data_IF_568596021386
#
_entry.id   IF_568596021386
#
_cell.length_a   1.000
_cell.length_b   1.000
_cell.length_c   1.000
_cell.angle_alpha   90.00
_cell.angle_beta   90.00
_cell.angle_gamma   90.00
#
_symmetry.space_group_name_H-M   'P 1'
#
loop_
_entity.id
_entity.type
_entity.pdbx_description
1 polymer ?
#
# COMPACT_ATOMS: atom_id res chain seq x y z
N UNK A 1 -39.22 -6.28 5.91
CA UNK A 1 -38.97 -5.17 5.31
C UNK A 1 -38.60 -3.79 6.12
N UNK A 2 -38.84 -3.54 6.66
CA UNK A 2 -38.99 -2.31 7.78
C UNK A 2 -37.36 -2.31 8.41
N UNK A 3 -37.11 -3.46 9.28
CA UNK A 3 -35.69 -3.69 10.15
C UNK A 3 -34.54 -3.21 9.30
N UNK A 4 -34.48 -3.75 7.53
CA UNK A 4 -33.40 -3.14 7.11
C UNK A 4 -33.52 -1.65 6.31
N UNK A 5 -34.53 -1.16 6.04
CA UNK A 5 -34.26 -0.04 6.21
C UNK A 5 -33.77 0.87 7.05
N UNK A 6 -33.98 0.91 8.47
CA UNK A 6 -33.22 1.30 9.85
C UNK A 6 -31.76 1.37 9.60
N UNK A 7 -31.17 -0.51 9.06
CA UNK A 7 -29.71 -0.39 9.12
C UNK A 7 -29.00 0.20 8.18
N UNK A 8 -29.69 0.00 6.63
CA UNK A 8 -29.45 0.80 5.68
C UNK A 8 -29.07 2.37 5.90
N UNK A 9 -30.22 3.30 6.58
CA UNK A 9 -30.01 4.80 6.76
C UNK A 9 -28.81 4.83 7.75
N UNK A 10 -28.61 4.19 8.81
CA UNK A 10 -27.40 4.02 9.71
C UNK A 10 -26.24 3.80 9.34
N UNK A 11 -26.12 2.53 8.34
CA UNK A 11 -24.75 2.56 7.33
C UNK A 11 -24.33 3.36 6.28
N UNK A 12 -25.18 4.19 5.51
CA UNK A 12 -25.08 4.50 4.70
C UNK A 12 -24.44 6.06 5.00
N UNK A 13 -24.95 6.54 6.16
CA UNK A 13 -24.16 7.30 7.02
C UNK A 13 -23.35 7.20 7.80
N UNK A 14 -22.04 6.19 7.47
CA UNK A 14 -20.58 5.42 8.20
C UNK A 14 -20.90 4.78 9.66
N UNK A 15 -21.94 4.52 9.78
CA UNK A 15 -22.89 3.84 11.39
C UNK A 15 -23.31 5.12 11.85
N UNK A 16 -23.46 5.83 12.08
CA UNK A 16 -24.30 7.14 13.24
C UNK A 16 -25.58 7.92 11.95
N UNK A 17 -26.62 7.97 12.71
CA UNK A 17 -27.56 8.68 12.18
C UNK A 17 -28.21 9.85 13.07
N UNK A 18 -27.72 10.85 12.67
CA UNK A 18 -28.92 12.18 13.62
C UNK A 18 -30.24 11.75 14.29
N UNK A 19 -31.14 12.16 15.64
CA UNK A 19 -32.57 11.73 15.58
C UNK A 19 -32.33 13.23 16.43
N UNK A 20 -33.57 13.89 15.62
CA UNK A 20 -34.63 13.28 14.55
C UNK A 20 -34.21 13.21 13.21
N UNK A 21 -34.54 11.89 12.32
CA UNK A 21 -34.37 11.85 11.18
C UNK A 21 -34.54 12.59 9.97
N UNK A 22 -33.41 12.77 9.63
CA UNK A 22 -33.82 13.84 8.33
C UNK A 22 -32.47 13.11 7.57
N UNK A 23 -33.33 12.77 6.07
CA UNK A 23 -33.03 11.96 5.27
C UNK A 23 -32.40 13.22 3.88
N UNK A 24 -31.75 13.03 3.33
CA UNK A 24 -31.44 13.42 1.79
C UNK A 24 -32.21 12.76 0.71
N UNK A 25 -32.20 13.20 -0.53
CA UNK A 25 -32.83 12.89 -1.57
C UNK A 25 -32.14 11.19 -2.08
N UNK A 26 -31.32 10.94 -1.84
CA UNK A 26 -29.64 9.98 -2.20
C UNK A 26 -30.43 8.79 -1.36
N UNK A 27 -30.05 9.24 -0.18
CA UNK A 27 -30.51 8.30 0.70
C UNK A 27 -31.92 7.72 1.14
N UNK A 28 -32.85 8.40 0.56
CA UNK A 28 -34.38 7.91 0.10
C UNK A 28 -34.64 7.51 -0.47
N UNK A 29 -33.88 7.14 -2.14
CA UNK A 29 -33.90 6.66 -3.27
C UNK A 29 -32.85 5.05 -2.75
N UNK A 30 -31.89 5.41 -1.39
CA UNK A 30 -31.59 3.71 -1.01
C UNK A 30 -32.40 3.00 -0.47
N UNK A 31 -33.01 4.08 0.42
CA UNK A 31 -34.21 3.32 1.40
C UNK A 31 -34.86 2.65 0.89
N UNK A 32 -35.51 2.85 -0.76
CA UNK A 32 -36.82 2.54 -1.83
C UNK A 32 -36.10 1.55 -2.18
N UNK A 33 -34.46 1.54 -2.60
CA UNK A 33 -34.19 0.07 -3.17
C UNK A 33 -34.36 -0.95 -2.53
N UNK A 34 -34.20 -0.74 -1.21
CA UNK A 34 -34.46 -2.46 -0.23
C UNK A 34 -36.36 -2.39 -0.07
N UNK A 35 -37.14 -1.68 -0.31
CA UNK A 35 -38.40 -1.86 -0.57
C UNK A 35 -38.96 -1.06 0.94
N UNK A 36 -38.29 -0.06 1.31
CA UNK A 36 -38.96 0.97 2.43
C UNK A 36 -38.77 2.35 2.15
N UNK A 37 -39.45 3.11 3.31
CA UNK A 37 -39.54 3.87 3.26
C UNK A 37 -39.07 4.95 4.36
N UNK A 38 -39.04 6.44 4.63
CA UNK A 38 -38.91 6.85 6.33
C UNK A 38 -39.57 6.74 6.81
N UNK A 39 -40.85 6.25 7.03
CA UNK A 39 -41.64 5.70 8.02
C UNK A 39 -41.25 4.33 8.54
N UNK A 40 -41.04 3.58 7.62
CA UNK A 40 -40.40 2.61 7.98
C UNK A 40 -38.61 2.24 8.88
N UNK A 41 -37.88 3.08 8.81
CA UNK A 41 -36.95 3.58 8.86
C UNK A 41 -37.17 3.80 10.39
N UNK A 42 -38.27 5.04 10.88
CA UNK A 42 -38.81 5.73 12.09
C UNK A 42 -39.20 4.46 13.17
N UNK A 43 -39.89 3.40 12.45
CA UNK A 43 -40.82 2.69 13.20
C UNK A 43 -39.54 1.39 13.53
N UNK A 44 -38.60 1.24 12.75
CA UNK A 44 -37.48 0.19 12.91
C UNK A 44 -36.95 0.46 13.96
N UNK A 45 -36.17 1.79 13.97
CA UNK A 45 -35.15 2.14 14.51
C UNK A 45 -35.55 2.43 16.31
N UNK A 46 -36.17 2.60 16.36
CA UNK A 46 -37.27 2.41 18.07
C UNK A 46 -37.64 0.66 18.38
N UNK A 47 -37.93 -0.31 17.34
CA UNK A 47 -37.84 -1.41 17.07
C UNK A 47 -36.98 -2.09 17.69
N UNK A 48 -35.94 -1.85 16.90
CA UNK A 48 -34.43 -2.67 17.21
C UNK A 48 -33.49 -1.65 18.03
N UNK A 49 -34.00 -0.90 18.80
CA UNK A 49 -33.09 0.02 20.40
C UNK A 49 -32.95 -1.17 20.97
N UNK A 50 -31.87 -0.93 21.63
CA UNK A 50 -31.36 -2.09 22.56
C UNK A 50 -30.78 -3.18 21.62
N UNK A 51 -31.03 -3.62 20.80
CA UNK A 51 -31.01 -4.80 20.13
C UNK A 51 -29.48 -4.78 18.87
N UNK A 52 -29.96 -4.48 17.75
CA UNK A 52 -29.14 -3.78 16.52
C UNK A 52 -28.67 -2.93 16.49
N UNK A 53 -29.26 -1.72 17.16
CA UNK A 53 -29.29 -0.48 17.23
C UNK A 53 -29.20 0.08 18.56
N UNK A 54 -28.47 1.48 18.65
CA UNK A 54 -28.54 1.96 20.27
C UNK A 54 -29.01 3.77 20.12
N UNK A 55 -29.79 3.84 20.73
CA UNK A 55 -29.56 5.53 20.85
C UNK A 55 -29.18 5.94 21.79
N UNK A 56 -28.11 6.89 21.76
CA UNK A 56 -27.22 7.75 22.58
C UNK A 56 -27.42 9.23 21.92
N UNK A 57 -27.16 9.73 22.95
CA UNK A 57 -26.73 11.35 23.62
C UNK A 57 -25.15 11.60 23.17
N UNK A 58 -24.68 11.99 21.88
CA UNK A 58 -23.24 12.71 22.05
C UNK A 58 -23.27 14.22 21.71
N UNK A 59 -22.54 14.90 22.40
CA UNK A 59 -22.17 16.45 21.84
C UNK A 59 -23.51 17.05 22.05
N UNK A 60 -24.27 16.60 23.48
CA UNK A 60 -25.57 17.13 23.54
C UNK A 60 -26.79 16.56 22.19
N UNK A 61 -26.00 15.92 21.53
CA UNK A 61 -27.23 15.61 20.12
C UNK A 61 -27.97 14.29 20.38
N UNK A 62 -29.06 13.77 19.72
CA UNK A 62 -29.55 12.78 19.79
C UNK A 62 -28.81 11.94 18.35
N UNK A 63 -28.41 10.82 18.72
CA UNK A 63 -27.82 9.82 17.71
C UNK A 63 -28.21 8.30 17.68
N UNK A 64 -28.42 7.75 16.30
CA UNK A 64 -28.58 6.36 16.40
C UNK A 64 -26.55 5.55 15.75
N UNK A 65 -26.92 4.74 16.63
CA UNK A 65 -25.61 3.94 15.64
C UNK A 65 -25.67 2.59 16.02
N UNK A 66 -25.10 1.42 15.07
CA UNK A 66 -24.94 0.18 15.15
C UNK A 66 -24.75 -0.11 17.18
N UNK A 67 -25.39 -1.36 17.46
CA UNK A 67 -24.69 -1.70 19.04
C UNK A 67 -23.79 -2.02 18.99
N UNK A 68 -23.13 -2.96 18.17
CA UNK A 68 -22.01 -3.85 17.66
C UNK A 68 -21.42 -3.61 15.83
N UNK A 69 -20.17 -3.21 15.98
CA UNK A 69 -19.15 -3.52 14.72
C UNK A 69 -19.96 -4.83 13.91
N UNK A 70 -19.81 -5.64 14.31
CA UNK A 70 -20.36 -6.70 13.61
C UNK A 70 -21.51 -6.77 12.79
N UNK A 71 -22.35 -6.08 13.48
CA UNK A 71 -23.73 -5.92 12.79
C UNK A 71 -23.57 -4.71 11.96
N UNK A 72 -22.77 -3.95 11.75
CA UNK A 72 -22.10 -2.91 10.31
C UNK A 72 -21.75 -4.29 9.47
N UNK A 73 -20.66 -4.79 9.84
CA UNK A 73 -20.34 -5.64 8.91
C UNK A 73 -21.07 -6.93 8.00
N UNK A 74 -21.89 -7.58 8.39
CA UNK A 74 -22.87 -8.28 8.34
C UNK A 74 -23.60 -7.85 7.23
N UNK A 75 -24.22 -6.46 7.79
CA UNK A 75 -25.27 -5.70 6.92
C UNK A 75 -24.30 -5.46 5.35
N UNK A 76 -22.93 -5.11 5.86
CA UNK A 76 -22.35 -4.92 4.53
C UNK A 76 -22.44 -5.89 3.60
N UNK A 77 -21.92 -7.22 3.91
CA UNK A 77 -21.66 -8.33 3.33
C UNK A 77 -23.73 -8.85 2.34
N UNK A 78 -24.54 -8.23 3.38
CA UNK A 78 -25.68 -8.40 2.64
C UNK A 78 -26.11 -7.49 1.32
N UNK A 79 -25.70 -6.20 1.52
CA UNK A 79 -25.74 -5.26 0.48
C UNK A 79 -24.56 -4.94 -0.36
N UNK A 80 -23.96 -5.76 -0.09
CA UNK A 80 -22.52 -5.98 -1.40
C UNK A 80 -22.78 -7.37 -2.35
N UNK A 81 -23.49 -8.30 -1.61
CA UNK A 81 -24.00 -9.25 -2.75
C UNK A 81 -25.53 -8.72 -3.67
N UNK A 82 -25.88 -7.94 -3.57
CA UNK A 82 -26.82 -7.48 -4.53
C UNK A 82 -26.85 -5.80 -5.06
N UNK A 83 -26.46 -6.39 -6.37
CA UNK A 83 -25.96 -4.90 -7.40
C UNK A 83 -27.32 -3.84 -7.41
N UNK A 84 -28.77 -4.45 -6.86
CA UNK A 84 -29.33 -3.34 -6.44
C UNK A 84 -29.28 -2.41 -5.74
N UNK A 85 -28.19 -3.25 -4.79
CA UNK A 85 -28.56 -2.25 -3.24
C UNK A 85 -26.94 -1.82 -3.78
N UNK A 86 -26.07 -1.25 -4.62
CA UNK A 86 -24.98 -1.19 -4.99
C UNK A 86 -24.65 0.31 -4.18
N UNK A 87 -25.38 1.13 -4.78
CA UNK A 87 -25.78 2.42 -3.76
C UNK A 87 -25.58 3.19 -2.30
N UNK A 88 -26.34 1.58 -1.80
CA UNK A 88 -26.56 1.56 -0.14
C UNK A 88 -24.54 1.35 0.15
N UNK A 89 -24.52 0.40 -0.36
CA UNK A 89 -22.83 -0.11 -0.18
C UNK A 89 -21.70 0.43 -0.48
N UNK A 90 -22.17 1.26 -1.27
CA UNK A 90 -20.63 2.58 -1.85
C UNK A 90 -21.18 3.44 -0.95
N UNK A 91 -21.89 3.99 -0.47
CA UNK A 91 -22.34 5.28 0.68
C UNK A 91 -21.38 5.00 2.12
N UNK A 92 -22.05 3.42 2.74
CA UNK A 92 -21.77 3.34 3.97
C UNK A 92 -20.35 2.12 4.19
N UNK A 93 -19.92 1.69 3.36
CA UNK A 93 -18.73 0.99 3.40
C UNK A 93 -17.52 2.00 3.62
N UNK A 94 -16.62 1.77 4.13
CA UNK A 94 -15.35 2.52 4.78
C UNK A 94 -14.74 2.59 3.25
N UNK A 95 -13.71 3.60 3.62
CA UNK A 95 -12.81 3.99 2.22
C UNK A 95 -11.89 2.62 1.57
N UNK A 96 -11.28 2.15 2.88
CA UNK A 96 -10.67 1.01 3.49
C UNK A 96 -10.98 -0.43 2.40
N UNK A 97 -12.64 -0.20 3.24
CA UNK A 97 -13.54 -1.37 2.75
C UNK A 97 -13.22 -1.41 1.34
N UNK A 98 -13.48 0.08 0.39
CA UNK A 98 -13.97 0.18 -0.83
C UNK A 98 -12.48 -0.42 -1.47
N UNK A 99 -11.74 0.00 -1.30
CA UNK A 99 -10.24 0.07 -1.52
C UNK A 99 -10.03 -1.49 -1.98
N UNK A 100 -10.00 -2.45 -0.69
CA UNK A 100 -10.01 -3.77 -0.63
C UNK A 100 -10.90 -4.63 -1.37
N UNK A 101 -12.12 -4.33 -1.48
CA UNK A 101 -12.86 -5.18 -1.70
C UNK A 101 -13.73 -5.02 -3.22
N UNK A 102 -14.14 -4.00 -3.80
CA UNK A 102 -14.45 -3.35 -5.42
C UNK A 102 -13.46 -3.73 -6.29
N UNK A 103 -13.54 -3.67 -7.46
CA UNK A 103 -13.23 -3.50 -8.68
C UNK A 103 -14.08 -2.14 -9.19
N UNK A 104 -13.54 -1.42 -10.32
CA UNK A 104 -13.84 -0.25 -10.88
C UNK A 104 -13.41 -1.09 -12.59
N UNK A 105 -14.69 -1.92 -13.43
CA UNK A 105 -14.85 -2.65 -14.13
C UNK A 105 -14.53 -4.22 -13.97
N UNK A 106 -14.43 -4.84 -14.63
CA UNK A 106 -15.04 -6.58 -14.59
C UNK A 106 -13.05 -6.85 -15.46
N UNK A 107 -12.19 -7.03 -14.24
CA UNK A 107 -10.51 -7.16 -14.62
C UNK A 107 -10.07 -8.52 -14.30
N UNK A 108 -11.21 -9.76 -14.15
CA UNK A 108 -11.02 -10.89 -13.95
C UNK A 108 -10.28 -10.96 -12.38
N UNK A 109 -10.01 -10.18 -11.54
CA UNK A 109 -9.69 -9.91 -10.07
C UNK A 109 -10.13 -11.16 -9.14
N UNK A 110 -9.59 -12.32 -8.55
CA UNK A 110 -10.13 -13.35 -7.88
C UNK A 110 -10.18 -12.62 -6.53
N UNK A 111 -11.18 -12.75 -5.73
CA UNK A 111 -11.64 -11.94 -4.36
C UNK A 111 -12.36 -10.76 -4.29
N UNK A 112 -12.53 -9.68 -5.79
CA UNK A 112 -13.64 -9.02 -5.43
C UNK A 112 -14.66 -9.44 -4.98
N UNK A 113 -15.04 -8.64 -4.50
CA UNK A 113 -16.83 -8.46 -3.65
C UNK A 113 -17.28 -7.70 -4.81
N UNK A 114 -17.74 -6.90 -5.16
CA UNK A 114 -18.18 -6.17 -5.94
C UNK A 114 -17.95 -5.30 -7.32
N UNK A 115 -17.94 -5.99 -8.21
CA UNK A 115 -17.72 -5.28 -9.58
C UNK A 115 -18.70 -3.89 -10.00
N UNK A 116 -18.13 -2.80 -9.58
CA UNK A 116 -18.41 -1.28 -10.11
C UNK A 116 -18.78 -1.19 -11.47
N UNK A 117 -19.67 -0.82 -11.98
CA UNK A 117 -20.47 -0.61 -12.86
C UNK A 117 -19.72 0.59 -13.53
N UNK A 118 -19.65 1.29 -14.82
CA UNK A 118 -18.95 2.62 -15.02
C UNK A 118 -20.39 3.73 -14.65
N UNK A 119 -21.15 3.37 -14.76
CA UNK A 119 -22.52 4.58 -14.43
C UNK A 119 -22.32 4.91 -12.86
N UNK A 120 -21.24 3.90 -12.07
CA UNK A 120 -21.08 4.62 -10.55
C UNK A 120 -19.81 4.90 -10.38
N UNK A 121 -19.11 4.97 -11.50
CA UNK A 121 -17.46 5.77 -11.46
C UNK A 121 -17.48 6.63 -10.40
N UNK A 122 -18.19 8.00 -10.81
CA UNK A 122 -18.37 9.33 -10.30
C UNK A 122 -18.47 9.22 -9.14
N UNK A 123 -19.56 8.08 -8.26
CA UNK A 123 -19.55 7.83 -6.94
C UNK A 123 -18.43 7.76 -6.16
N UNK A 124 -17.92 6.57 -6.43
CA UNK A 124 -16.58 6.46 -6.10
C UNK A 124 -15.40 6.90 -6.22
N UNK A 125 -15.30 7.77 -7.33
CA UNK A 125 -14.28 9.32 -7.27
C UNK A 125 -14.45 9.95 -6.42
N UNK A 126 -15.49 9.93 -5.97
CA UNK A 126 -16.31 11.15 -5.15
C UNK A 126 -15.88 10.99 -3.00
N UNK A 127 -15.78 9.70 -3.67
CA UNK A 127 -15.80 8.84 -2.14
C UNK A 127 -14.23 9.31 -1.68
N UNK A 128 -13.30 8.85 -2.61
CA UNK A 128 -11.84 9.51 -2.60
C UNK A 128 -11.77 10.49 -2.49
N UNK A 129 -12.04 11.57 -3.10
CA UNK A 129 -11.93 12.81 -3.01
C UNK A 129 -11.51 13.25 -1.22
N UNK A 130 -12.31 12.35 -0.46
CA UNK A 130 -11.73 12.46 1.18
C UNK A 130 -10.69 12.06 1.59
N UNK A 131 -9.64 11.15 1.11
CA UNK A 131 -8.76 10.46 1.25
C UNK A 131 -7.59 11.89 1.12
N UNK A 132 -6.62 11.83 2.51
CA UNK A 132 -5.90 12.71 2.71
C UNK A 132 -4.09 11.80 1.79
N UNK A 133 -4.22 12.44 0.94
CA UNK A 133 -3.03 11.31 0.42
C UNK A 133 -1.56 11.73 0.57
N UNK A 134 -1.40 12.88 1.74
CA UNK A 134 -0.29 13.03 2.23
C UNK A 134 -0.10 12.33 3.33
N UNK A 135 -0.70 11.12 4.01
CA UNK A 135 -0.47 10.04 4.83
C UNK A 135 0.08 8.90 3.70
N UNK A 136 1.26 8.06 3.90
CA UNK A 136 1.99 7.42 3.62
C UNK A 136 0.81 5.66 2.73
N UNK A 137 0.69 5.60 4.45
CA UNK A 137 -0.32 4.31 3.87
C UNK A 137 -1.52 4.54 3.45
N UNK A 138 -2.19 5.88 3.68
CA UNK A 138 -3.73 6.18 2.76
C UNK A 138 -2.92 6.47 1.10
N UNK A 139 -1.91 6.68 0.78
CA UNK A 139 -1.61 7.13 -0.78
C UNK A 139 -1.15 5.95 -1.59
N UNK A 140 -0.12 5.05 -0.54
CA UNK A 140 0.25 3.75 -0.89
C UNK A 140 -1.24 2.69 -1.42
N UNK A 141 -2.49 2.53 -0.60
CA UNK A 141 -3.87 2.02 -0.57
C UNK A 141 -4.36 2.38 -2.26
N UNK A 142 -4.60 3.96 -2.09
CA UNK A 142 -5.01 4.44 -3.00
C UNK A 142 -3.90 3.83 -4.37
N UNK A 143 -2.92 4.41 -4.80
CA UNK A 143 -1.78 4.32 -5.47
C UNK A 143 -2.09 2.43 -6.28
N UNK A 144 -2.24 1.34 -5.00
CA UNK A 144 -2.86 0.10 -5.39
C UNK A 144 -3.76 -0.20 -5.58
N UNK A 145 -4.75 0.64 -5.60
CA UNK A 145 -6.02 0.26 -5.95
C UNK A 145 -6.50 1.09 -7.45
N UNK A 146 -5.73 2.03 -7.78
CA UNK A 146 -5.72 2.69 -9.10
C UNK A 146 -4.25 1.60 -10.12
N UNK A 147 -3.53 1.51 -9.78
CA UNK A 147 -3.03 0.21 -10.72
C UNK A 147 -3.36 -0.80 -10.93
N UNK A 148 -3.95 -1.59 -9.96
CA UNK A 148 -4.39 -3.06 -9.82
C UNK A 148 -6.21 -3.04 -10.06
N UNK A 149 -7.10 -2.37 -9.70
CA UNK A 149 -8.65 -2.28 -9.42
C UNK A 149 -9.07 -1.46 -10.21
N UNK A 150 -8.30 -0.66 -10.92
CA UNK A 150 -9.42 0.05 -12.00
C UNK A 150 -9.48 -0.14 -13.13
N UNK A 151 -10.20 -0.53 -13.92
CA UNK A 151 -9.97 -0.08 -16.13
C UNK A 151 -10.09 0.98 -16.31
N UNK A 152 -9.82 1.27 -17.65
CA UNK A 152 -9.20 2.25 -18.53
C UNK A 152 -10.22 3.53 -17.89
N UNK A 153 -11.41 3.28 -18.21
CA UNK A 153 -12.52 4.41 -17.97
C UNK A 153 -12.43 4.87 -16.90
N UNK A 154 -12.40 3.92 -15.76
CA UNK A 154 -12.70 4.39 -14.38
C UNK A 154 -10.84 5.76 -14.22
N UNK A 155 -10.29 5.31 -14.85
CA UNK A 155 -8.98 5.84 -14.72
C UNK A 155 -8.63 7.32 -15.61
N UNK A 156 -9.49 7.13 -16.60
CA UNK A 156 -9.72 8.35 -17.37
C UNK A 156 -10.58 9.84 -17.14
N UNK A 157 -11.76 8.86 -16.52
CA UNK A 157 -12.70 9.42 -15.80
C UNK A 157 -11.95 10.33 -14.33
N UNK A 158 -11.15 9.61 -13.44
CA UNK A 158 -10.18 10.07 -12.70
C UNK A 158 -9.49 11.60 -12.55
N UNK A 159 -8.63 10.97 -13.68
CA UNK A 159 -7.35 11.84 -14.40
C UNK A 159 -8.41 13.04 -15.24
N UNK A 160 -9.46 12.87 -15.49
CA UNK A 160 -10.54 14.44 -16.17
C UNK A 160 -10.58 15.34 -14.78
N UNK A 161 -11.14 14.50 -13.44
CA UNK A 161 -11.53 15.19 -12.58
C UNK A 161 -9.60 15.92 -11.46
N UNK A 162 -8.96 15.08 -11.59
CA UNK A 162 -7.68 15.40 -11.29
C UNK A 162 -6.57 15.31 -11.91
N UNK A 163 -6.84 16.72 -13.17
CA UNK A 163 -5.47 16.65 -13.78
C UNK A 163 -3.94 17.02 -13.29
N UNK A 164 -3.59 17.18 -12.26
CA UNK A 164 -2.63 17.14 -11.81
C UNK A 164 -2.12 16.02 -11.08
N UNK A 165 -3.14 14.69 -10.89
CA UNK A 165 -2.48 13.93 -10.48
C UNK A 165 -1.20 13.40 -10.91
N UNK A 166 -1.46 13.35 -12.58
CA UNK A 166 -0.24 12.26 -13.01
C UNK A 166 1.58 13.57 -12.55
N UNK A 167 1.39 14.63 -12.56
CA UNK A 167 2.26 15.47 -12.13
C UNK A 167 3.06 14.88 -10.82
N UNK A 168 2.27 14.58 -9.56
CA UNK A 168 2.68 14.61 -8.57
C UNK A 168 2.98 12.63 -8.32
N UNK A 169 3.03 11.92 -9.36
CA UNK A 169 3.65 10.69 -9.41
C UNK A 169 4.98 10.61 -9.83
N UNK A 170 5.65 9.79 -8.74
CA UNK A 170 6.97 9.74 -8.80
C UNK A 170 7.94 8.38 -9.26
N UNK A 171 8.94 8.83 -9.68
CA UNK A 171 9.97 7.34 -9.65
C UNK A 171 11.34 7.97 -8.11
N UNK A 172 11.30 6.82 -7.41
CA UNK A 172 12.45 6.69 -6.13
C UNK A 172 13.39 5.35 -6.09
N UNK A 173 14.08 5.36 -5.65
CA UNK A 173 15.37 4.37 -5.09
C UNK A 173 14.28 2.95 -5.29
N UNK A 174 14.45 2.04 -5.62
CA UNK A 174 13.86 0.61 -5.80
C UNK A 174 12.94 0.66 -6.52
N UNK A 175 12.11 0.47 -7.66
CA UNK A 175 11.40 0.95 -8.48
C UNK A 175 10.44 -0.15 -8.34
N UNK A 176 10.37 -1.40 -7.35
CA UNK A 176 9.31 -2.55 -6.97
C UNK A 176 9.00 -1.79 -5.39
N UNK A 177 9.75 -0.62 -4.78
CA UNK A 177 8.98 -0.17 -3.42
C UNK A 177 8.03 0.85 -3.93
N UNK A 178 8.06 1.34 -4.66
CA UNK A 178 7.62 2.78 -5.31
C UNK A 178 6.05 2.76 -5.94
N UNK A 179 5.29 2.54 -5.30
CA UNK A 179 3.86 2.29 -5.48
C UNK A 179 3.10 3.33 -6.90
N UNK A 180 4.16 4.84 -6.79
CA UNK A 180 3.66 5.71 -8.06
C UNK A 180 4.11 5.13 -9.33
N UNK A 181 4.78 4.09 -9.12
CA UNK A 181 5.20 3.60 -10.74
C UNK A 181 4.23 2.31 -11.20
N UNK A 182 4.10 1.89 -10.85
CA UNK A 182 2.76 0.44 -10.68
C UNK A 182 1.46 1.50 -11.74
N UNK A 183 1.22 2.64 -10.70
CA UNK A 183 0.67 3.81 -11.45
C UNK A 183 0.79 4.44 -12.64
N UNK A 184 2.08 4.57 -12.78
CA UNK A 184 2.38 5.06 -14.13
C UNK A 184 2.67 3.62 -15.28
N UNK A 185 2.84 2.76 -14.94
CA UNK A 185 2.76 1.77 -15.71
C UNK A 185 1.36 1.48 -16.25
N UNK A 186 -0.24 1.27 -15.33
CA UNK A 186 -1.00 1.07 -15.76
C UNK A 186 -1.56 2.31 -17.00
N UNK A 187 -1.08 3.56 -16.34
CA UNK A 187 -1.81 4.66 -16.84
C UNK A 187 -1.28 4.33 -18.49
N UNK A 188 0.33 3.96 -18.79
CA UNK A 188 0.96 3.74 -20.05
C UNK A 188 0.11 2.38 -20.56
N UNK A 189 -0.15 1.56 -20.02
CA UNK A 189 -0.61 -0.10 -20.74
C UNK A 189 -1.91 0.41 -21.44
N UNK A 190 -3.21 1.94 -20.36
CA UNK A 190 -3.91 2.54 -20.84
C UNK A 190 -3.41 3.57 -22.15
N UNK A 191 -2.62 3.63 -22.21
CA UNK A 191 -2.59 5.09 -23.50
C UNK A 191 -3.36 6.51 -22.93
N UNK A 192 -3.18 6.21 -20.94
CA UNK A 192 -3.71 7.95 -20.84
C UNK A 192 -2.11 8.07 -20.03
N UNK A 193 -0.93 8.07 -20.13
CA UNK A 193 0.15 8.68 -19.47
C UNK A 193 0.55 9.33 -20.71
N UNK A 194 0.74 10.77 -20.28
CA UNK A 194 1.33 11.18 -21.24
C UNK A 194 2.97 11.26 -21.39
N UNK A 195 3.15 11.37 -22.81
CA UNK A 195 4.35 11.08 -23.33
C UNK A 195 5.92 11.80 -22.56
N UNK A 196 5.38 13.40 -22.32
CA UNK A 196 6.41 13.83 -21.21
C UNK A 196 6.71 13.40 -19.98
N UNK A 197 5.74 12.73 -19.46
CA UNK A 197 5.82 12.70 -18.02
C UNK A 197 6.64 11.01 -18.28
N UNK A 198 5.67 10.25 -19.46
CA UNK A 198 6.75 8.79 -19.88
C UNK A 198 8.57 9.18 -20.05
N UNK A 199 9.15 10.09 -20.43
CA UNK A 199 9.86 10.33 -20.97
C UNK A 199 10.91 10.98 -19.59
N UNK A 200 10.00 11.71 -18.86
CA UNK A 200 10.83 12.31 -17.22
C UNK A 200 11.20 11.07 -16.16
N UNK A 201 9.95 9.84 -16.97
CA UNK A 201 10.15 8.73 -15.50
C UNK A 201 11.36 7.98 -16.08
N UNK A 202 11.64 7.74 -17.26
CA UNK A 202 12.54 7.00 -18.21
C UNK A 202 13.71 7.71 -17.69
N UNK A 203 14.05 9.14 -17.81
CA UNK A 203 15.36 9.50 -17.39
C UNK A 203 15.54 9.32 -16.06
N UNK A 204 14.62 9.63 -15.25
CA UNK A 204 14.63 9.06 -13.81
C UNK A 204 15.61 7.95 -13.46
N UNK A 205 15.04 6.46 -14.03
CA UNK A 205 14.77 5.34 -13.86
C UNK A 205 16.36 5.23 -14.37
N UNK A 206 16.79 5.86 -15.91
CA UNK A 206 17.93 5.78 -16.19
C UNK A 206 19.51 6.17 -15.25
N UNK A 207 18.67 7.12 -14.54
CA UNK A 207 19.87 7.97 -13.17
C UNK A 207 19.71 6.96 -12.22
N UNK A 208 18.67 6.30 -12.10
CA UNK A 208 18.70 5.49 -10.72
C UNK A 208 19.89 3.91 -10.98
N UNK A 209 19.61 3.65 -11.84
CA UNK A 209 20.41 2.33 -12.45
C UNK A 209 21.83 2.57 -12.42
N UNK A 210 22.30 4.07 -12.61
CA UNK A 210 24.09 3.96 -12.33
C UNK A 210 24.12 4.60 -10.73
N UNK A 211 23.06 5.64 -10.34
CA UNK A 211 23.61 6.01 -9.41
C UNK A 211 23.87 5.60 -7.64
N UNK A 212 22.24 4.14 -7.77
CA UNK A 212 21.72 3.64 -7.12
C UNK A 212 21.47 2.12 -7.80
N UNK A 213 22.35 1.37 -8.00
CA UNK A 213 22.00 0.56 -9.71
C UNK A 213 21.16 -0.66 -8.61
N UNK A 214 19.89 -0.55 -9.68
CA UNK A 214 18.56 -0.32 -9.72
C UNK A 214 17.93 -1.45 -10.87
N UNK A 215 18.11 -2.69 -11.06
CA UNK A 215 17.67 -3.19 -12.08
C UNK A 215 16.38 -3.72 -12.25
N UNK A 216 15.38 -2.80 -11.69
CA UNK A 216 14.27 -3.02 -11.87
C UNK A 216 13.19 -3.19 -13.25
N UNK A 217 13.99 -1.94 -13.60
CA UNK A 217 13.51 -1.35 -15.39
C UNK A 217 13.62 -2.47 -15.91
N UNK A 218 14.69 -3.65 -15.64
CA UNK A 218 14.59 -4.93 -16.89
C UNK A 218 12.95 -5.70 -16.60
N UNK A 219 12.49 -5.48 -15.59
CA UNK A 219 11.32 -6.06 -14.98
C UNK A 219 10.21 -6.04 -16.53
N UNK A 220 9.64 -7.39 -16.68
CA UNK A 220 8.55 -7.00 -17.87
C UNK A 220 7.19 -5.45 -18.05
N UNK A 221 6.82 -5.55 -16.56
CA UNK A 221 6.59 -4.55 -16.01
C UNK A 221 6.75 -2.84 -16.64
N UNK A 222 8.12 -3.12 -16.00
CA UNK A 222 8.49 -1.82 -16.30
C UNK A 222 9.35 -1.14 -17.30
N UNK A 223 10.07 -2.41 -17.76
CA UNK A 223 10.61 -2.58 -19.11
C UNK A 223 9.32 -2.37 -20.56
N UNK A 224 7.96 -2.47 -20.19
CA UNK A 224 7.08 -1.78 -21.16
C UNK A 224 7.01 -0.14 -21.38
N UNK A 225 7.91 0.51 -20.11
CA UNK A 225 7.40 1.90 -19.88
C UNK A 225 9.26 2.71 -21.57
N UNK A 226 9.71 1.69 -21.59
CA UNK A 226 10.74 1.86 -22.42
C UNK A 226 10.19 1.63 -23.73
N UNK A 227 11.16 2.32 -25.05
CA UNK A 227 11.40 2.14 -26.40
C UNK A 227 12.26 1.32 -26.33
N UNK A 228 12.72 0.52 -27.35
CA UNK A 228 14.12 -0.58 -27.95
C UNK A 228 15.41 1.00 -27.88
N UNK A 229 15.12 1.74 -27.88
CA UNK A 229 15.95 2.52 -28.46
C UNK A 229 16.52 3.47 -27.19
N UNK A 230 15.98 3.63 -26.12
CA UNK A 230 15.57 4.54 -24.90
C UNK A 230 15.99 3.04 -23.81
N UNK A 231 16.11 1.72 -23.78
CA UNK A 231 16.17 0.34 -23.24
C UNK A 231 17.89 0.54 -23.67
N UNK A 232 18.05 0.27 -24.93
CA UNK A 232 19.60 0.09 -25.55
C UNK A 232 20.38 1.21 -24.90
N UNK A 233 19.94 2.62 -24.66
CA UNK A 233 20.59 3.42 -23.94
C UNK A 233 20.67 3.23 -22.71
N UNK A 234 19.34 3.29 -21.88
CA UNK A 234 19.67 2.68 -19.96
C UNK A 234 21.01 1.91 -19.87
N UNK A 235 20.99 0.11 -20.78
CA UNK A 235 21.86 -0.59 -20.51
C UNK A 235 23.55 -0.23 -20.88
N UNK A 236 23.45 0.90 -21.61
CA UNK A 236 24.52 1.64 -22.31
C UNK A 236 24.99 2.39 -21.15
N UNK A 237 24.24 3.28 -20.36
CA UNK A 237 24.57 3.71 -19.50
C UNK A 237 25.04 2.79 -18.10
N UNK A 238 24.70 1.77 -18.27
CA UNK A 238 25.15 0.83 -16.78
C UNK A 238 26.59 0.28 -17.49
N UNK A 239 26.44 -0.23 -18.77
CA UNK A 239 28.22 -0.66 -19.23
C UNK A 239 28.96 0.39 -19.25
N UNK A 240 28.80 1.62 -19.48
CA UNK A 240 29.79 2.52 -19.52
C UNK A 240 30.16 3.56 -18.46
N UNK A 241 29.09 3.60 -17.24
CA UNK A 241 29.54 4.57 -16.12
C UNK A 241 29.20 3.78 -15.36
N UNK A 242 28.32 2.58 -15.02
CA UNK A 242 28.10 1.94 -13.60
C UNK A 242 29.66 1.23 -13.96
N UNK A 243 29.70 0.17 -14.58
CA UNK A 243 30.47 -0.86 -14.34
C UNK A 243 31.93 -0.66 -14.47
N UNK A 244 32.31 -0.18 -14.82
CA UNK A 244 33.74 0.43 -14.64
C UNK A 244 33.98 1.36 -13.55
N UNK A 245 33.03 2.11 -12.41
CA UNK A 245 32.74 2.52 -11.45
C UNK A 245 32.28 1.21 -10.29
N UNK A 246 32.21 0.50 -10.64
CA UNK A 246 31.64 -0.47 -9.42
C UNK A 246 32.24 -0.96 -7.95
N UNK A 247 33.64 -0.84 -8.34
CA UNK A 247 34.64 -0.89 -7.08
C UNK A 247 34.52 0.63 -6.47
N UNK A 248 34.33 1.53 -6.66
CA UNK A 248 34.12 2.72 -5.96
C UNK A 248 32.34 2.69 -5.33
N UNK A 249 31.58 2.14 -6.42
CA UNK A 249 29.98 1.89 -5.87
C UNK A 249 30.15 1.50 -4.83
N UNK A 250 30.63 -0.35 -4.32
CA UNK A 250 30.72 -0.79 -3.70
C UNK A 250 31.31 -0.44 -2.23
N UNK A 251 33.10 0.54 -2.39
CA UNK A 251 33.19 1.22 -1.43
C UNK A 251 32.04 2.22 -0.96
N UNK A 252 31.43 2.92 -1.68
CA UNK A 252 30.19 3.89 -1.22
C UNK A 252 29.11 2.88 -0.12
N UNK A 253 28.77 1.49 -0.78
CA UNK A 253 27.69 0.56 0.19
C UNK A 253 28.19 0.06 1.43
N UNK A 254 29.52 0.29 1.60
CA UNK A 254 30.28 -0.66 2.35
C UNK A 254 30.56 0.81 4.05
N UNK A 255 30.48 2.04 3.08
CA UNK A 255 30.65 3.19 4.15
C UNK A 255 29.10 3.45 4.44
N UNK A 256 28.48 3.26 3.80
CA UNK A 256 26.90 3.61 4.38
C UNK A 256 26.12 2.50 5.27
N UNK A 257 27.29 1.24 5.40
CA UNK A 257 26.49 0.40 6.22
C UNK A 257 26.49 0.58 7.55
N UNK A 258 25.64 0.40 8.08
CA UNK A 258 25.05 0.67 9.66
C UNK A 258 25.21 -0.54 10.50
N UNK A 259 24.13 -0.95 11.66
CA UNK A 259 24.29 -2.31 12.28
C UNK A 259 22.99 -3.04 12.12
N UNK A 260 22.24 -2.96 10.82
CA UNK A 260 21.81 -4.22 10.27
C UNK A 260 22.60 -5.12 9.71
N UNK A 261 22.11 -6.16 9.30
CA UNK A 261 22.41 -7.69 8.93
C UNK A 261 23.36 -7.47 7.09
N UNK A 262 25.03 -7.36 7.59
CA UNK A 262 25.46 -7.23 6.22
C UNK A 262 24.76 -7.69 4.83
N UNK A 263 24.29 -9.07 5.27
CA UNK A 263 23.55 -9.59 3.79
C UNK A 263 22.33 -8.90 3.44
N UNK A 264 21.42 -8.79 4.17
CA UNK A 264 20.54 -7.70 3.97
C UNK A 264 20.68 -6.10 3.60
N UNK A 265 21.65 -6.01 3.65
CA UNK A 265 22.39 -4.45 3.16
C UNK A 265 22.70 -4.62 1.87
N UNK A 266 23.53 -5.80 1.57
CA UNK A 266 24.19 -5.64 0.58
C UNK A 266 23.47 -6.20 -0.89
N UNK A 267 22.17 -7.27 -0.17
CA UNK A 267 20.83 -7.80 -1.24
C UNK A 267 20.93 -7.19 -2.44
N UNK A 268 20.04 -5.80 -2.51
CA UNK A 268 19.59 -5.10 -3.59
C UNK A 268 20.76 -4.86 -4.45
N UNK A 269 22.13 -4.39 -4.07
CA UNK A 269 23.29 -4.26 -5.12
C UNK A 269 23.17 -5.64 -5.89
N UNK A 270 23.10 -6.69 -4.99
CA UNK A 270 23.53 -8.17 -5.35
C UNK A 270 22.50 -8.62 -6.60
N UNK A 271 21.23 -8.23 -5.99
CA UNK A 271 20.13 -8.75 -7.16
C UNK A 271 20.33 -7.83 -8.34
N UNK A 272 20.56 -6.54 -8.39
CA UNK A 272 20.86 -5.72 -9.51
C UNK A 272 21.77 -5.99 -10.40
N UNK A 273 22.97 -6.59 -9.80
CA UNK A 273 24.18 -7.13 -10.60
C UNK A 273 24.07 -8.43 -10.99
N UNK A 274 23.14 -9.13 -10.25
CA UNK A 274 22.80 -10.48 -10.86
C UNK A 274 21.73 -10.25 -12.37
N UNK A 275 21.16 -9.69 -11.99
CA UNK A 275 20.14 -9.07 -13.31
C UNK A 275 20.97 -8.72 -14.53
N UNK A 276 21.51 -7.52 -14.32
CA UNK A 276 22.80 -6.96 -15.17
C UNK A 276 23.57 -8.21 -15.94
N UNK A 277 24.19 -8.94 -15.33
CA UNK A 277 24.53 -10.10 -15.78
C UNK A 277 24.07 -11.01 -16.52
N UNK A 278 22.95 -11.41 -16.26
CA UNK A 278 21.89 -12.11 -17.19
C UNK A 278 21.65 -11.23 -18.34
N UNK A 279 21.43 -10.13 -18.42
CA UNK A 279 21.35 -9.28 -19.62
C UNK A 279 22.46 -8.90 -20.62
N UNK A 280 23.72 -8.63 -20.06
CA UNK A 280 24.77 -8.71 -20.71
C UNK A 280 25.64 -9.82 -20.76
N UNK A 281 25.16 -11.17 -20.77
CA UNK A 281 25.39 -12.51 -20.97
C UNK A 281 26.40 -12.77 -22.19
N UNK A 282 26.15 -11.97 -22.86
CA UNK A 282 26.83 -11.92 -24.34
C UNK A 282 28.16 -11.29 -24.60
N UNK A 283 28.67 -11.03 -23.28
CA UNK A 283 29.23 -9.34 -23.40
C UNK A 283 30.55 -9.93 -22.16
N UNK A 284 31.64 -10.77 -22.47
CA UNK A 284 32.66 -11.11 -21.70
C UNK A 284 33.35 -10.26 -20.62
N UNK A 285 33.83 -8.59 -21.20
CA UNK A 285 33.73 -7.99 -20.43
C UNK A 285 33.29 -7.57 -19.09
N UNK A 286 32.04 -7.37 -19.35
CA UNK A 286 30.71 -6.94 -18.27
C UNK A 286 30.66 -7.90 -17.39
N UNK A 287 30.61 -9.25 -17.89
CA UNK A 287 29.98 -10.88 -17.37
C UNK A 287 31.47 -10.29 -16.04
N UNK A 288 32.58 -10.59 -16.37
CA UNK A 288 33.91 -10.45 -15.87
C UNK A 288 33.79 -8.93 -14.78
N UNK A 289 33.75 -7.45 -15.09
CA UNK A 289 33.31 -6.96 -13.83
C UNK A 289 32.33 -7.19 -13.19
N UNK A 290 31.11 -7.51 -13.46
CA UNK A 290 29.89 -7.96 -12.09
C UNK A 290 30.52 -9.33 -11.66
N UNK A 291 31.21 -10.40 -11.89
CA UNK A 291 31.93 -11.49 -11.28
C UNK A 291 32.66 -10.85 -10.34
N UNK A 292 33.74 -10.20 -10.54
CA UNK A 292 34.57 -9.55 -10.02
C UNK A 292 34.28 -8.82 -8.78
N UNK A 293 33.05 -7.96 -9.35
CA UNK A 293 32.03 -7.19 -7.90
C UNK A 293 31.63 -8.05 -6.96
N UNK A 294 30.98 -8.88 -7.47
CA UNK A 294 30.23 -9.73 -6.56
C UNK A 294 30.97 -10.68 -5.28
N UNK A 295 32.41 -11.06 -6.57
CA UNK A 295 33.43 -11.78 -5.46
C UNK A 295 33.79 -10.69 -4.42
N UNK A 296 33.74 -9.21 -4.59
CA UNK A 296 33.89 -8.35 -3.99
C UNK A 296 33.15 -7.99 -2.65
N UNK A 297 31.96 -8.05 -3.18
CA UNK A 297 30.28 -7.55 -2.48
C UNK A 297 31.06 -8.83 -1.11
N UNK A 298 30.99 -10.45 -1.31
CA UNK A 298 30.93 -11.63 -0.83
C UNK A 298 31.81 -11.19 0.84
N UNK A 299 33.46 -10.98 0.13
CA UNK A 299 34.01 -10.79 0.78
C UNK A 299 33.97 -9.75 2.21
N UNK A 300 33.77 -8.22 1.48
CA UNK A 300 33.24 -7.53 2.60
C UNK A 300 31.90 -8.01 3.64
N UNK A 301 31.15 -8.64 2.91
CA UNK A 301 30.13 -9.41 3.82
C UNK A 301 30.47 -10.02 5.35
N UNK A 302 31.46 -10.82 4.76
CA UNK A 302 32.72 -12.00 5.45
C UNK A 302 32.98 -11.40 6.38
N UNK A 303 33.96 -9.74 5.93
CA UNK A 303 34.60 -9.40 7.06
C UNK A 303 34.04 -8.32 7.86
N UNK A 304 32.58 -8.04 7.81
CA UNK A 304 31.78 -6.99 8.00
C UNK A 304 30.81 -8.07 9.42
N UNK A 305 30.43 -9.64 9.13
CA UNK A 305 29.74 -10.59 9.93
C UNK A 305 30.93 -10.87 11.16
N UNK A 306 32.29 -10.43 10.47
CA UNK A 306 33.20 -10.96 11.73
C UNK A 306 33.60 -10.41 13.01
N UNK A 307 33.61 -8.90 11.83
CA UNK A 307 33.00 -7.78 13.14
C UNK A 307 31.69 -7.28 13.82
N UNK A 308 30.82 -7.87 13.35
CA UNK A 308 29.47 -7.83 14.16
C UNK A 308 29.14 -9.07 15.01
N UNK A 309 29.70 -10.01 14.74
CA UNK A 309 29.64 -10.92 15.61
C UNK A 309 30.21 -10.70 16.67
N UNK A 310 31.61 -10.15 16.77
CA UNK A 310 32.75 -9.70 17.86
C UNK A 310 32.22 -8.57 18.51
N UNK A 311 31.68 -7.63 18.02
CA UNK A 311 30.56 -6.31 18.84
C UNK A 311 29.31 -6.83 19.70
N UNK A 312 28.63 -8.00 18.98
CA UNK A 312 27.67 -8.58 19.98
C UNK A 312 27.78 -9.79 21.45
N UNK A 313 29.25 -10.27 20.88
CA UNK A 313 29.62 -11.25 22.49
C UNK A 313 30.28 -9.79 23.03
N UNK A 314 31.18 -9.04 22.20
CA UNK A 314 31.32 -7.99 23.46
C UNK A 314 30.57 -7.36 24.59
N UNK A 315 29.39 -7.01 23.90
CA UNK A 315 28.39 -6.33 24.91
C UNK A 315 27.91 -7.65 26.03
N UNK A 316 28.23 -8.77 26.09
CA UNK A 316 27.64 -9.47 26.90
C UNK A 316 29.20 -9.88 28.55
N UNK A 317 30.13 -9.28 28.08
CA UNK A 317 31.39 -9.36 29.08
C UNK A 317 31.15 -8.17 29.86
N UNK A 318 30.72 -7.25 29.63
CA UNK A 318 30.89 -5.62 30.59
C UNK A 318 29.79 -5.24 31.50
N UNK A 319 29.42 -6.24 32.10
CA UNK A 319 28.83 -6.02 33.45
C UNK A 319 29.23 -7.28 34.56
N UNK A 320 30.86 -7.44 34.93
CA UNK A 320 31.23 -7.58 35.90
C UNK A 320 32.37 -7.13 36.69
N UNK A 321 32.68 -5.52 37.08
CA UNK A 321 33.23 -5.66 38.55
C UNK A 321 32.68 -4.58 39.39
N UNK A 322 32.91 -4.40 40.86
CA UNK A 322 32.61 -3.81 41.73
C UNK A 322 32.15 -2.49 41.74
N UNK A 323 30.63 -2.22 42.61
CA UNK A 323 31.01 -1.83 44.05
C UNK A 323 30.56 -2.81 44.87
N UNK A 324 31.91 -3.24 45.78
CA UNK A 324 31.65 -3.79 47.05
C UNK A 324 30.32 -2.95 48.34
N UNK A 325 29.54 -3.04 48.41
CA UNK A 325 28.61 -2.58 49.78
C UNK A 325 28.72 -3.75 50.39
N UNK A 326 28.50 -3.43 51.90
CA UNK A 326 28.40 -4.30 53.09
C UNK A 326 26.63 -4.59 53.14
N UNK A 327 27.23 -6.07 53.22
CA UNK A 327 25.42 -6.57 53.92
C UNK A 327 24.50 -6.24 55.00
N UNK A 328 23.37 -5.82 54.92
CA UNK A 328 22.51 -6.05 55.64
C UNK A 328 21.06 -6.38 54.83
N UNK A 329 20.46 -7.28 55.74
CA UNK A 329 19.09 -8.00 55.84
C UNK A 329 18.52 -7.47 54.72
N UNK A 330 17.93 -8.94 53.89
CA UNK A 330 16.56 -9.39 53.78
C UNK A 330 16.34 -10.43 53.28
N UNK A 331 15.88 -11.64 53.27
CA UNK A 331 15.48 -12.66 52.54
C UNK A 331 13.61 -11.92 51.87
N UNK A 332 14.09 -12.51 50.57
CA UNK A 332 13.00 -13.07 50.29
C UNK A 332 12.91 -13.78 48.50
N UNK A 333 13.18 -15.01 48.26
CA UNK A 333 13.04 -15.52 46.88
C UNK A 333 11.84 -15.58 45.88
N UNK A 334 12.02 -15.43 44.83
CA UNK A 334 10.44 -14.81 44.06
C UNK A 334 10.05 -16.52 43.35
N UNK A 335 10.85 -17.13 43.21
CA UNK A 335 11.00 -18.52 42.43
C UNK A 335 10.83 -19.84 43.20
N UNK A 336 9.18 -20.11 43.86
CA UNK A 336 9.24 -21.49 44.46
C UNK A 336 8.08 -21.65 44.77
N UNK A 337 7.51 -21.44 43.53
CA UNK A 337 6.12 -21.47 43.49
C UNK A 337 6.05 -22.63 41.64
N UNK A 338 6.42 -23.79 41.22
CA UNK A 338 5.88 -24.42 40.43
C UNK A 338 6.79 -25.51 40.44
N UNK A 339 5.82 -26.60 41.77
CA UNK A 339 5.78 -27.99 41.10
C UNK A 339 5.43 -28.60 42.67
N UNK A 340 4.28 -28.33 42.64
CA UNK A 340 3.16 -30.00 42.64
C UNK A 340 1.73 -29.94 42.65
#
# INVERSE_FOLDING_TARGET
>A
MGNRSALAAIFMRGGTLPSPLALDPEEQRGIESIGGGIADVKQSLNALDGSLVLKIIEDGEHKWRFKHPTVRDAFAEIVASDIELLDIYLRGSSIDRLMGEVSCGDLGIEGVKVIIPINRYEMVIERFETLDLNRQGTRRRFCWFLSWRCDRDFLASYLERHPSFINGLQVGYYLYAVVDVDVIVRLHQFGLLPEEKRRSVIVSIMALAVRTPDAGFLNGKYRALFTDGELDQALASVRNELLPELENTIDDWRCNYGDDDPEDHFQPLIEALKSYRNEFSTEPDSIQYITEALEQIEAIIDELRSEYGSRRDSDFYDDTDRTSIPSASSMRSVFDDVDQ
#
